data_IF_138273511142
#
_entry.id   IF_138273511142
#
_cell.length_a   1.000
_cell.length_b   1.000
_cell.length_c   1.000
_cell.angle_alpha   90.00
_cell.angle_beta   90.00
_cell.angle_gamma   90.00
#
_symmetry.space_group_name_H-M   'P 1'
#
loop_
_entity.id
_entity.type
_entity.pdbx_description
1 polymer ?
#
# COMPACT_ATOMS: atom_id res chain seq x y z
N UNK A 1 4.62 -17.21 -15.69
CA UNK A 1 4.22 -15.31 -16.28
C UNK A 1 6.02 -15.45 -16.92
N UNK A 2 7.05 -15.86 -17.13
CA UNK A 2 8.39 -15.41 -17.60
C UNK A 2 7.92 -16.42 -18.76
N UNK A 3 7.64 -17.27 -19.01
CA UNK A 3 6.98 -18.21 -20.62
C UNK A 3 6.01 -17.19 -21.42
N UNK A 4 4.91 -16.38 -20.11
CA UNK A 4 4.37 -15.60 -21.25
C UNK A 4 4.94 -14.27 -21.94
N UNK A 5 5.92 -13.74 -21.18
CA UNK A 5 7.12 -12.88 -21.56
C UNK A 5 7.64 -13.52 -22.30
N UNK A 6 8.33 -14.16 -22.59
CA UNK A 6 9.22 -14.65 -23.74
C UNK A 6 8.21 -15.02 -24.76
N UNK A 7 7.10 -15.75 -25.34
CA UNK A 7 5.53 -15.97 -26.29
C UNK A 7 5.25 -14.71 -26.66
N UNK A 8 5.20 -13.59 -25.93
CA UNK A 8 3.94 -12.99 -26.32
C UNK A 8 4.34 -10.88 -25.99
N UNK A 9 5.68 -11.20 -25.27
CA UNK A 9 6.26 -9.90 -25.09
C UNK A 9 7.40 -9.71 -25.39
N UNK A 10 8.24 -11.09 -26.30
CA UNK A 10 9.68 -10.54 -26.88
C UNK A 10 10.91 -11.41 -26.13
N UNK A 11 10.27 -11.69 -24.94
CA UNK A 11 11.93 -11.91 -23.93
C UNK A 11 12.13 -10.90 -23.25
N UNK A 12 11.75 -9.52 -23.38
CA UNK A 12 12.22 -8.28 -22.82
C UNK A 12 11.10 -8.13 -21.87
N UNK A 13 11.46 -7.98 -20.71
CA UNK A 13 10.73 -6.95 -19.58
C UNK A 13 11.59 -5.68 -19.05
N UNK A 14 10.86 -4.45 -19.78
CA UNK A 14 11.27 -3.10 -19.04
C UNK A 14 11.20 -2.08 -17.54
N UNK A 15 10.07 -3.03 -17.15
CA UNK A 15 9.59 -2.38 -15.78
C UNK A 15 8.66 -3.54 -15.05
N UNK A 16 8.61 -3.73 -13.43
CA UNK A 16 7.95 -4.28 -12.81
C UNK A 16 7.51 -3.22 -11.98
N UNK A 17 6.39 -3.22 -11.57
CA UNK A 17 5.87 -2.86 -10.51
C UNK A 17 5.34 -4.26 -9.44
N UNK A 18 6.08 -4.03 -8.03
CA UNK A 18 5.65 -5.20 -6.88
C UNK A 18 4.81 -4.10 -6.21
N UNK A 19 3.31 -4.56 -5.98
CA UNK A 19 2.12 -4.38 -5.66
C UNK A 19 1.39 -5.46 -4.90
N UNK A 20 2.30 -5.89 -3.92
CA UNK A 20 1.68 -7.13 -3.16
C UNK A 20 1.12 -6.40 -1.97
N UNK A 21 -0.17 -7.31 -1.56
CA UNK A 21 -1.00 -6.84 -0.29
C UNK A 21 -1.10 -8.46 0.26
N UNK A 22 -0.85 -8.92 0.86
CA UNK A 22 -0.99 -10.54 1.42
C UNK A 22 -1.10 -10.78 2.92
N UNK A 23 -2.16 -11.18 3.52
CA UNK A 23 -2.07 -11.38 5.34
C UNK A 23 -1.22 -12.62 5.00
N UNK A 24 -0.78 -13.43 4.18
CA UNK A 24 -0.41 -14.74 4.42
C UNK A 24 1.02 -15.14 2.86
N UNK A 25 2.04 -15.72 3.56
CA UNK A 25 2.45 -16.71 2.21
C UNK A 25 2.95 -17.68 2.51
N UNK A 26 3.08 -18.41 0.96
CA UNK A 26 3.47 -19.66 1.54
C UNK A 26 4.79 -19.71 1.08
N UNK A 27 5.74 -20.11 1.57
CA UNK A 27 7.20 -20.25 1.37
C UNK A 27 7.52 -21.48 0.10
N UNK A 28 7.96 -21.42 -1.28
CA UNK A 28 8.19 -22.02 -2.24
C UNK A 28 8.91 -23.06 -2.15
N UNK A 29 9.97 -22.85 -1.25
CA UNK A 29 11.04 -23.79 -1.45
C UNK A 29 10.90 -24.71 -0.13
N UNK A 30 9.99 -24.53 0.82
CA UNK A 30 9.89 -25.42 2.18
C UNK A 30 8.58 -25.74 2.69
N UNK A 31 7.44 -25.19 1.75
CA UNK A 31 6.20 -25.64 1.98
C UNK A 31 5.98 -24.35 3.52
N UNK A 32 6.57 -24.14 4.05
CA UNK A 32 5.93 -23.18 5.38
C UNK A 32 5.24 -22.04 4.99
N UNK A 33 3.76 -21.91 5.68
CA UNK A 33 2.97 -20.68 5.77
C UNK A 33 3.76 -20.07 6.54
N UNK A 34 3.53 -18.77 6.32
CA UNK A 34 3.68 -17.67 7.10
C UNK A 34 2.67 -16.44 7.19
N UNK A 35 1.83 -15.54 8.33
CA UNK A 35 1.35 -14.72 8.50
C UNK A 35 1.83 -13.56 8.91
N UNK A 36 1.17 -12.61 7.94
CA UNK A 36 1.68 -11.55 8.63
C UNK A 36 0.51 -10.79 9.97
N UNK A 37 1.12 -10.08 10.96
CA UNK A 37 -0.04 -9.73 12.00
C UNK A 37 0.52 -8.51 12.23
N UNK A 38 -0.08 -7.10 11.75
CA UNK A 38 -0.13 -5.92 12.16
C UNK A 38 -0.14 -5.95 13.99
N UNK A 39 1.46 -5.92 14.40
CA UNK A 39 1.28 -5.73 15.86
C UNK A 39 2.54 -4.34 16.33
N UNK A 40 2.31 -3.67 17.37
CA UNK A 40 3.59 -2.49 17.81
C UNK A 40 4.53 -3.61 18.06
N UNK A 41 6.12 -3.06 18.45
CA UNK A 41 7.29 -3.78 18.86
C UNK A 41 6.84 -2.94 20.40
N UNK A 42 7.27 -3.96 21.24
CA UNK A 42 7.74 -3.78 22.68
C UNK A 42 6.79 -2.96 23.93
N UNK A 43 5.72 -2.62 23.04
CA UNK A 43 4.71 -2.47 23.79
C UNK A 43 3.63 -2.20 23.68
N UNK A 44 2.13 -2.28 24.41
CA UNK A 44 0.81 -1.77 24.12
C UNK A 44 0.47 -1.18 23.30
N UNK A 45 0.37 -0.97 22.28
CA UNK A 45 -0.61 0.88 22.02
C UNK A 45 -2.06 0.85 21.71
N UNK A 46 -2.44 1.77 22.03
CA UNK A 46 -3.98 2.48 22.37
C UNK A 46 -4.08 3.69 20.95
N UNK A 47 -5.03 3.44 20.58
CA UNK A 47 -5.56 4.08 19.40
C UNK A 47 -7.04 4.04 18.81
N UNK A 48 -7.28 5.89 18.74
CA UNK A 48 -8.98 5.42 18.06
C UNK A 48 -8.72 5.16 16.84
N UNK A 49 -10.63 4.23 16.92
CA UNK A 49 -10.32 3.76 15.34
C UNK A 49 -11.94 4.03 15.09
N UNK A 50 -12.43 4.46 13.75
CA UNK A 50 -13.48 4.35 13.45
C UNK A 50 -14.23 2.82 12.71
N UNK A 51 -15.10 2.93 13.05
CA UNK A 51 -15.99 1.51 12.94
C UNK A 51 -17.45 2.33 12.38
N UNK A 52 -18.32 1.56 11.76
CA UNK A 52 -19.99 1.74 11.46
C UNK A 52 -20.40 0.41 11.96
N UNK A 53 -21.69 0.78 12.52
CA UNK A 53 -22.73 0.02 12.75
C UNK A 53 -23.54 -0.57 11.79
N UNK A 54 -24.28 -1.97 11.83
CA UNK A 54 -25.14 -2.56 10.76
C UNK A 54 -25.95 -1.46 10.06
N UNK A 55 -26.37 -0.51 10.57
CA UNK A 55 -27.54 0.65 10.38
C UNK A 55 -26.11 1.77 9.55
N UNK A 56 -24.89 1.71 9.70
CA UNK A 56 -24.21 2.65 8.61
C UNK A 56 -23.36 3.43 9.50
N UNK A 57 -24.04 4.15 11.02
CA UNK A 57 -23.98 4.90 11.78
C UNK A 57 -22.43 4.83 12.21
N UNK A 58 -21.56 6.05 12.52
CA UNK A 58 -20.02 5.89 12.77
C UNK A 58 -20.46 6.17 13.83
N UNK A 59 -19.23 5.01 14.55
CA UNK A 59 -18.71 5.46 15.87
C UNK A 59 -17.04 5.45 16.21
N UNK A 60 -16.60 6.12 17.05
CA UNK A 60 -15.23 5.84 17.32
C UNK A 60 -15.21 5.43 18.76
N UNK A 61 -14.05 4.73 18.27
CA UNK A 61 -13.91 3.89 19.90
C UNK A 61 -12.62 3.56 19.56
N UNK A 62 -11.85 3.13 20.90
CA UNK A 62 -10.42 3.23 21.20
C UNK A 62 -10.28 1.41 21.04
N UNK A 63 -8.92 1.09 20.41
CA UNK A 63 -8.88 -0.15 21.06
C UNK A 63 -7.42 -0.47 20.89
N UNK A 64 -7.07 -1.10 22.17
CA UNK A 64 -5.87 -2.00 22.46
C UNK A 64 -5.11 -2.81 21.72
N UNK A 65 -3.85 -2.98 21.21
CA UNK A 65 -3.13 -4.03 20.76
C UNK A 65 -2.15 -4.27 21.45
N UNK A 66 -2.10 -5.54 21.79
CA UNK A 66 -0.60 -5.91 22.46
C UNK A 66 0.39 -6.44 21.34
N UNK A 67 1.64 -6.05 21.96
CA UNK A 67 3.04 -6.45 21.16
C UNK A 67 3.10 -7.45 20.75
N UNK A 68 4.02 -6.96 19.27
CA UNK A 68 4.23 -8.29 18.65
C UNK A 68 4.94 -9.58 19.86
N UNK A 69 4.65 -11.07 19.96
CA UNK A 69 5.38 -12.13 20.85
C UNK A 69 5.87 -12.85 19.39
N UNK A 70 6.56 -14.13 20.11
CA UNK A 70 7.17 -14.59 19.34
C UNK A 70 7.88 -14.56 18.09
N UNK A 71 7.35 -15.05 17.47
CA UNK A 71 7.77 -15.00 15.70
C UNK A 71 6.86 -13.86 14.53
N UNK A 72 5.90 -13.39 15.21
CA UNK A 72 5.50 -12.17 14.49
C UNK A 72 6.35 -11.27 13.34
N UNK A 73 7.04 -10.96 14.11
CA UNK A 73 7.70 -10.08 13.31
C UNK A 73 8.33 -10.41 12.05
N UNK A 74 9.53 -11.90 12.55
CA UNK A 74 9.74 -12.97 11.32
C UNK A 74 8.77 -13.04 10.39
N UNK A 75 7.54 -13.73 10.65
CA UNK A 75 6.80 -14.02 10.14
C UNK A 75 5.80 -12.92 8.86
N UNK A 76 5.71 -11.65 9.69
CA UNK A 76 5.50 -10.25 8.86
C UNK A 76 6.21 -9.78 7.98
N UNK A 77 7.98 -10.25 8.27
CA UNK A 77 8.71 -9.48 7.40
C UNK A 77 8.93 -10.56 6.47
N UNK A 78 8.56 -12.25 6.48
CA UNK A 78 8.66 -13.20 5.03
C UNK A 78 7.56 -12.83 4.31
N UNK A 79 6.28 -12.65 5.27
CA UNK A 79 5.28 -12.41 4.05
C UNK A 79 5.31 -10.46 3.37
N UNK A 80 5.61 -9.73 4.28
CA UNK A 80 5.47 -8.26 3.76
C UNK A 80 6.56 -7.59 3.35
N UNK A 81 8.01 -8.35 3.72
CA UNK A 81 9.11 -7.69 3.25
C UNK A 81 9.69 -7.82 1.77
N UNK A 82 10.62 -7.74 1.64
CA UNK A 82 11.48 -7.74 0.39
C UNK A 82 11.80 -9.24 -0.68
N UNK A 83 11.71 -10.81 0.24
CA UNK A 83 11.96 -11.59 -0.47
C UNK A 83 11.41 -12.30 -1.25
N UNK A 84 10.08 -12.20 -1.39
CA UNK A 84 9.72 -12.42 -3.11
C UNK A 84 9.58 -11.17 -4.03
N UNK A 85 10.10 -10.12 -4.10
CA UNK A 85 10.35 -9.43 -5.03
C UNK A 85 11.88 -9.64 -5.45
N UNK A 86 12.40 -9.81 -4.49
CA UNK A 86 14.21 -10.72 -5.09
C UNK A 86 13.76 -11.48 -5.48
N UNK A 87 13.42 -12.57 -5.52
CA UNK A 87 12.83 -14.08 -5.84
C UNK A 87 12.21 -13.79 -7.32
N UNK A 88 11.13 -12.86 -7.52
CA UNK A 88 10.86 -12.26 -8.83
C UNK A 88 11.96 -11.66 -9.58
N UNK A 89 12.94 -11.11 -9.48
CA UNK A 89 13.65 -10.55 -10.13
C UNK A 89 14.73 -11.53 -10.04
N UNK A 90 15.38 -11.97 -9.20
CA UNK A 90 16.52 -13.69 -9.87
C UNK A 90 15.42 -14.58 -10.61
N UNK A 91 14.25 -14.43 -10.70
CA UNK A 91 13.78 -15.43 -11.66
C UNK A 91 13.53 -15.32 -12.96
N UNK A 92 13.46 -14.07 -13.05
CA UNK A 92 13.65 -13.15 -14.27
C UNK A 92 14.92 -13.05 -14.99
N UNK A 93 15.69 -12.27 -13.94
CA UNK A 93 17.25 -12.16 -14.45
C UNK A 93 17.72 -13.70 -15.16
N UNK A 94 17.81 -14.77 -14.36
CA UNK A 94 18.10 -15.96 -14.02
C UNK A 94 17.58 -16.69 -15.96
N UNK A 95 16.40 -15.79 -16.41
CA UNK A 95 16.06 -16.35 -17.58
C UNK A 95 16.81 -15.34 -19.30
N UNK A 96 16.98 -14.34 -18.50
CA UNK A 96 17.40 -13.44 -19.50
C UNK A 96 16.84 -12.33 -19.62
N UNK A 97 15.41 -12.21 -18.90
CA UNK A 97 14.18 -11.77 -19.68
C UNK A 97 14.21 -10.13 -19.26
N UNK A 98 15.08 -9.71 -18.36
CA UNK A 98 15.40 -7.88 -18.19
C UNK A 98 16.18 -7.24 -19.00
N UNK A 99 15.24 -6.49 -19.42
CA UNK A 99 15.85 -5.39 -20.65
C UNK A 99 17.31 -4.06 -20.12
N UNK A 100 18.01 -3.79 -21.00
CA UNK A 100 18.80 -3.11 -20.46
C UNK A 100 17.88 -1.65 -19.81
N UNK A 101 18.26 -0.95 -19.27
CA UNK A 101 17.47 -0.17 -18.59
C UNK A 101 16.31 -0.63 -17.79
N UNK A 102 16.48 -1.82 -17.13
CA UNK A 102 15.01 -2.24 -17.06
C UNK A 102 14.65 -1.64 -15.06
N UNK A 103 14.00 -1.63 -14.90
CA UNK A 103 13.09 -0.73 -13.19
C UNK A 103 12.06 -1.38 -12.99
N UNK A 104 12.21 -1.44 -11.39
CA UNK A 104 11.30 -2.23 -10.90
C UNK A 104 10.98 -1.27 -9.68
N UNK A 105 9.89 -1.07 -9.18
CA UNK A 105 9.58 -0.22 -7.95
C UNK A 105 8.80 -1.30 -7.27
N UNK A 106 8.79 -0.94 -5.85
CA UNK A 106 7.85 -2.13 -4.66
C UNK A 106 6.96 -0.59 -4.06
N UNK A 107 6.03 -0.95 -3.78
CA UNK A 107 4.72 -0.01 -3.04
C UNK A 107 4.83 0.05 -1.40
N UNK A 108 5.31 0.70 -0.94
CA UNK A 108 5.69 1.23 0.55
C UNK A 108 4.67 2.16 1.22
N UNK A 109 4.44 2.52 2.40
CA UNK A 109 3.38 3.60 2.93
C UNK A 109 4.67 3.77 4.26
N UNK A 110 4.64 4.76 4.72
CA UNK A 110 5.08 5.58 5.84
C UNK A 110 3.97 5.70 6.33
N UNK A 111 3.37 6.94 6.60
CA UNK A 111 2.04 7.33 6.78
C UNK A 111 2.28 8.40 8.17
N UNK A 112 1.89 9.01 9.02
CA UNK A 112 1.42 9.76 9.87
C UNK A 112 2.04 9.25 11.18
N UNK A 113 3.02 9.98 12.37
CA UNK A 113 3.04 9.83 13.55
C UNK A 113 2.00 9.01 14.60
N UNK A 114 0.89 9.74 13.71
CA UNK A 114 -0.42 9.11 14.58
C UNK A 114 -0.86 7.69 14.29
N UNK A 115 -0.23 6.70 13.21
CA UNK A 115 -0.05 5.55 13.10
C UNK A 115 0.86 4.73 13.38
N UNK A 116 2.18 5.46 13.15
CA UNK A 116 3.29 4.52 13.57
C UNK A 116 3.59 4.05 14.01
N UNK A 117 2.93 3.27 15.52
CA UNK A 117 3.13 2.45 16.76
C UNK A 117 2.66 1.21 15.34
N UNK A 118 1.36 1.05 14.65
CA UNK A 118 0.91 0.10 13.94
C UNK A 118 2.08 -0.26 12.41
N UNK A 119 2.45 0.73 12.25
CA UNK A 119 3.27 1.20 10.68
C UNK A 119 4.43 1.15 11.28
N UNK A 120 5.43 2.14 11.21
CA UNK A 120 6.51 2.56 10.86
C UNK A 120 7.52 1.51 12.28
N UNK A 121 6.67 1.55 13.20
CA UNK A 121 7.37 1.25 14.66
C UNK A 121 6.54 -0.55 15.20
N UNK A 122 6.06 -0.57 14.48
CA UNK A 122 5.54 -2.05 14.24
C UNK A 122 6.18 -3.12 13.43
N UNK A 123 5.32 -4.53 13.45
CA UNK A 123 5.65 -5.72 12.86
C UNK A 123 6.10 -5.10 10.83
N UNK A 124 4.86 -4.73 10.62
CA UNK A 124 4.84 -3.75 9.12
C UNK A 124 6.03 -3.31 9.14
N UNK A 125 6.04 -2.33 10.36
CA UNK A 125 7.63 -1.48 9.83
C UNK A 125 9.01 -1.87 9.46
N UNK A 126 9.43 -3.12 10.61
CA UNK A 126 10.19 -4.16 10.38
C UNK A 126 10.00 -4.90 8.78
N UNK A 127 8.92 -5.17 8.38
CA UNK A 127 9.07 -5.72 7.02
C UNK A 127 9.23 -4.33 5.72
N UNK A 128 8.92 -3.29 5.87
CA UNK A 128 8.71 -2.37 5.16
C UNK A 128 10.83 -1.79 5.31
N UNK A 129 11.29 -2.24 6.20
CA UNK A 129 12.60 -1.71 6.76
C UNK A 129 13.54 -2.57 5.59
N UNK A 130 13.02 -4.46 6.25
CA UNK A 130 13.43 -4.96 4.77
C UNK A 130 13.25 -4.67 3.59
N UNK A 131 12.12 -4.51 3.07
CA UNK A 131 11.68 -4.21 1.43
C UNK A 131 12.52 -2.95 1.25
N UNK A 132 13.10 -2.12 1.90
CA UNK A 132 13.46 -1.12 1.79
C UNK A 132 15.38 -1.35 1.46
N UNK A 133 15.53 -2.54 2.11
CA UNK A 133 16.96 -2.51 2.49
C UNK A 133 17.13 -3.91 1.42
N UNK A 134 15.97 -4.84 0.82
CA UNK A 134 15.92 -5.08 -0.54
C UNK A 134 16.28 -4.29 -1.68
N UNK A 135 15.40 -3.56 -1.60
CA UNK A 135 15.61 -2.19 -2.93
C UNK A 135 16.90 -1.88 -2.87
N UNK A 136 17.72 -1.21 -2.58
CA UNK A 136 19.14 -0.88 -1.99
C UNK A 136 20.26 -2.51 -3.07
N UNK A 137 19.84 -3.28 -2.38
CA UNK A 137 20.70 -4.50 -2.65
C UNK A 137 20.63 -4.51 -4.02
N UNK A 138 18.93 -4.50 -5.17
CA UNK A 138 18.60 -4.97 -6.08
C UNK A 138 18.60 -3.47 -6.95
N UNK A 139 19.10 -2.47 -6.18
CA UNK A 139 19.22 -1.95 -7.30
C UNK A 139 20.78 -1.42 -7.67
N UNK A 140 21.53 -2.03 -7.22
CA UNK A 140 22.93 -1.64 -6.50
C UNK A 140 23.66 -3.05 -7.74
N UNK A 141 22.82 -4.34 -7.80
CA UNK A 141 22.77 -5.53 -8.40
C UNK A 141 22.35 -5.00 -10.07
N UNK A 142 20.95 -4.63 -10.04
CA UNK A 142 20.69 -4.22 -11.93
C UNK A 142 20.94 -3.29 -11.86
N UNK A 143 21.98 -2.03 -11.74
CA UNK A 143 23.32 -0.89 -12.02
C UNK A 143 24.21 -1.59 -12.89
N UNK A 144 24.38 -2.70 -12.41
CA UNK A 144 25.64 -3.62 -12.84
C UNK A 144 25.29 -4.36 -14.04
N UNK A 145 24.20 -5.15 -13.88
CA UNK A 145 23.86 -6.36 -14.88
C UNK A 145 23.28 -5.57 -16.02
N UNK A 146 22.14 -4.67 -15.94
CA UNK A 146 21.31 -4.36 -17.28
C UNK A 146 21.51 -3.03 -17.51
N UNK A 147 21.98 -2.24 -16.54
CA UNK A 147 22.28 -0.65 -16.31
C UNK A 147 20.71 -0.28 -15.72
N UNK A 148 19.62 -1.12 -14.99
CA UNK A 148 18.83 -0.95 -14.53
C UNK A 148 18.58 0.01 -13.03
N UNK A 149 17.67 -0.40 -12.60
CA UNK A 149 17.03 0.62 -10.99
C UNK A 149 16.04 -0.18 -10.32
N UNK A 150 16.36 0.01 -9.00
CA UNK A 150 15.35 -0.30 -8.25
C UNK A 150 15.22 0.18 -7.01
N UNK A 151 13.61 0.60 -7.04
CA UNK A 151 13.25 1.97 -5.72
C UNK A 151 11.80 1.03 -4.86
N UNK A 152 11.89 1.68 -3.99
CA UNK A 152 10.18 1.83 -3.19
C UNK A 152 10.26 2.61 -3.29
N UNK A 153 8.82 2.73 -3.54
CA UNK A 153 7.75 3.85 -3.87
C UNK A 153 6.64 4.14 -2.68
N UNK A 154 7.02 5.37 -1.53
CA UNK A 154 6.07 5.59 -0.84
C UNK A 154 4.97 6.63 -1.25
N UNK A 155 4.30 6.07 -1.02
CA UNK A 155 2.53 6.26 -1.49
C UNK A 155 1.85 6.88 -0.20
N UNK A 156 0.97 7.82 -0.36
CA UNK A 156 -0.02 8.15 0.38
C UNK A 156 -1.18 7.46 0.92
N UNK A 157 -1.51 7.71 1.80
CA UNK A 157 -2.98 7.07 2.43
C UNK A 157 -3.91 6.77 1.22
N UNK A 158 -4.58 5.95 1.19
CA UNK A 158 -5.53 5.60 0.39
C UNK A 158 -6.74 4.52 1.20
N UNK A 159 -8.14 4.66 0.71
CA UNK A 159 -8.90 3.60 1.10
C UNK A 159 -8.99 1.83 0.06
N UNK A 160 -8.36 1.17 0.88
CA UNK A 160 -8.06 0.05 0.05
C UNK A 160 -8.85 -1.03 0.75
N UNK A 161 -9.25 -2.29 0.74
CA UNK A 161 -9.57 -3.81 1.62
C UNK A 161 -8.48 -3.74 2.26
N UNK A 162 -7.14 -3.35 2.36
CA UNK A 162 -5.89 -3.55 3.58
C UNK A 162 -5.96 -3.03 3.98
N UNK A 163 -6.19 -1.29 4.10
CA UNK A 163 -6.11 -0.42 5.13
C UNK A 163 -7.11 -0.38 5.56
N UNK A 164 -8.21 -0.68 5.12
CA UNK A 164 -9.64 -0.71 6.36
C UNK A 164 -9.57 -1.83 7.52
N UNK A 165 -8.26 -2.67 7.10
CA UNK A 165 -8.42 -3.71 8.36
C UNK A 165 -7.62 -3.53 9.37
N UNK A 166 -6.88 -2.06 9.08
CA UNK A 166 -6.01 -2.06 9.96
C UNK A 166 -6.60 -0.94 11.18
N UNK A 167 -6.16 -1.62 12.36
CA UNK A 167 -6.93 -0.15 13.71
C UNK A 167 -6.56 1.19 13.27
N UNK A 168 -7.65 2.27 13.71
CA UNK A 168 -7.26 3.32 12.97
C UNK A 168 -7.04 4.62 11.77
N UNK A 169 -6.35 3.24 10.71
CA UNK A 169 -6.32 4.31 9.21
C UNK A 169 -7.79 4.58 8.87
N UNK A 170 -8.65 3.79 9.49
CA UNK A 170 -10.06 4.06 8.96
C UNK A 170 -10.06 5.62 9.27
N UNK A 171 -9.87 6.20 10.50
CA UNK A 171 -10.44 7.33 10.85
C UNK A 171 -9.44 8.60 9.88
N UNK A 172 -8.13 7.94 10.38
CA UNK A 172 -7.49 8.70 9.82
C UNK A 172 -7.32 9.29 8.65
N UNK A 173 -7.71 8.45 7.60
CA UNK A 173 -7.86 8.30 6.38
C UNK A 173 -8.95 9.70 5.80
N UNK A 174 -10.38 9.15 7.04
CA UNK A 174 -11.61 10.30 6.57
C UNK A 174 -10.96 11.72 7.52
N UNK A 175 -10.45 11.44 8.34
CA UNK A 175 -9.81 13.01 8.86
C UNK A 175 -9.14 13.72 8.15
N UNK A 176 -8.08 13.34 6.89
CA UNK A 176 -6.97 13.09 6.20
C UNK A 176 -8.17 14.36 4.86
N UNK A 177 -9.28 13.10 4.47
CA UNK A 177 -9.86 13.86 3.13
C UNK A 177 -10.30 14.92 3.81
N UNK A 178 -11.02 15.15 5.12
CA UNK A 178 -11.62 16.23 5.46
C UNK A 178 -10.86 17.60 6.06
N UNK A 179 -9.69 17.44 6.08
CA UNK A 179 -8.74 18.26 5.90
C UNK A 179 -8.36 18.94 4.44
N UNK A 180 -7.84 17.89 3.55
CA UNK A 180 -7.14 18.04 2.35
C UNK A 180 -8.29 18.76 0.89
N UNK A 181 -9.72 17.95 1.06
CA UNK A 181 -10.92 18.61 0.07
C UNK A 181 -10.46 17.50 -0.62
N UNK A 182 -10.35 18.23 -2.00
CA UNK A 182 -9.89 17.73 -3.25
C UNK A 182 -8.36 17.39 -3.64
N UNK A 183 -7.96 18.18 -2.55
CA UNK A 183 -6.19 18.24 -2.87
C UNK A 183 -5.50 16.43 -2.07
N UNK A 184 -6.66 15.77 -1.80
CA UNK A 184 -6.26 14.65 -1.74
C UNK A 184 -6.34 13.39 -2.90
N UNK A 185 -4.73 13.21 -2.74
CA UNK A 185 -4.54 12.54 -4.63
C UNK A 185 -5.37 11.10 -4.44
N UNK A 186 -6.15 10.94 -5.52
CA UNK A 186 -6.26 9.21 -5.68
C UNK A 186 -5.12 8.56 -6.08
N UNK A 187 -5.73 7.29 -6.06
CA UNK A 187 -4.52 5.98 -5.88
C UNK A 187 -4.05 5.79 -7.24
N UNK A 188 -4.66 6.24 -8.21
CA UNK A 188 -4.55 6.14 -9.76
C UNK A 188 -3.73 7.64 -10.24
N UNK A 189 -3.87 8.40 -9.49
CA UNK A 189 -3.20 9.52 -9.92
C UNK A 189 -1.65 9.45 -9.17
N UNK A 190 -1.59 8.56 -8.21
CA UNK A 190 -0.32 8.75 -7.18
C UNK A 190 0.50 7.35 -8.44
N UNK A 191 -0.29 6.29 -9.18
CA UNK A 191 0.68 5.19 -9.57
C UNK A 191 0.73 5.73 -11.34
N UNK A 192 -0.30 6.98 -11.80
CA UNK A 192 0.70 7.41 -13.16
C UNK A 192 1.95 7.72 -12.45
N UNK A 193 1.71 9.20 -11.59
CA UNK A 193 3.19 9.83 -11.31
C UNK A 193 4.04 8.71 -11.16
N UNK A 194 4.03 7.37 -10.08
CA UNK A 194 5.29 6.34 -10.38
C UNK A 194 5.25 6.26 -11.54
N UNK A 195 4.95 5.68 -12.52
CA UNK A 195 4.32 4.94 -14.14
C UNK A 195 5.15 5.96 -14.57
N UNK A 196 5.22 7.79 -14.60
CA UNK A 196 6.29 8.66 -15.06
C UNK A 196 7.22 8.81 -14.83
N UNK A 197 7.89 8.72 -13.88
CA UNK A 197 8.67 8.79 -13.24
C UNK A 197 9.97 7.53 -13.48
N UNK A 198 9.18 6.06 -13.61
CA UNK A 198 9.68 4.63 -14.36
C UNK A 198 10.23 4.91 -15.57
N UNK A 199 9.13 5.51 -16.08
CA UNK A 199 9.18 5.77 -18.18
C UNK A 199 10.51 6.81 -18.12
N UNK A 200 10.71 7.84 -17.34
CA UNK A 200 11.00 8.63 -17.52
C UNK A 200 10.46 10.23 -18.13
N UNK A 201 9.26 9.84 -18.01
CA UNK A 201 8.25 10.47 -18.56
C UNK A 201 8.70 11.92 -17.70
N UNK A 202 9.01 12.10 -15.97
CA UNK A 202 9.38 12.79 -15.55
C UNK A 202 10.22 12.44 -14.44
N UNK A 203 10.90 13.41 -14.02
CA UNK A 203 12.80 13.05 -13.23
C UNK A 203 12.02 12.45 -12.04
N UNK A 204 12.62 11.25 -11.62
CA UNK A 204 12.63 10.77 -10.15
C UNK A 204 12.47 11.61 -9.09
N UNK A 205 12.07 11.70 -8.20
CA UNK A 205 11.87 12.40 -7.19
C UNK A 205 12.19 11.76 -6.01
N UNK A 206 13.47 11.13 -5.69
CA UNK A 206 13.80 10.82 -4.58
C UNK A 206 14.16 11.40 -3.26
N UNK A 207 14.01 10.70 -2.18
CA UNK A 207 14.21 11.27 -0.70
C UNK A 207 15.82 10.54 -0.26
N UNK A 208 16.40 11.25 0.45
CA UNK A 208 17.42 10.87 1.38
C UNK A 208 18.02 9.18 1.48
N UNK A 209 17.06 8.45 1.48
CA UNK A 209 17.24 6.93 1.52
C UNK A 209 16.98 6.31 0.20
N UNK A 210 16.87 7.20 -1.03
CA UNK A 210 16.39 6.52 -2.46
C UNK A 210 14.99 6.31 -2.31
N UNK A 211 14.26 6.52 -2.00
CA UNK A 211 12.71 6.35 -2.30
C UNK A 211 11.93 7.35 -2.81
N UNK A 212 10.97 6.89 -3.41
CA UNK A 212 10.39 7.48 -4.24
C UNK A 212 9.07 8.66 -3.37
N UNK A 213 8.87 9.39 -3.76
CA UNK A 213 7.90 9.94 -2.55
C UNK A 213 6.82 10.64 -3.33
N UNK A 214 5.13 9.89 -3.25
CA UNK A 214 4.49 10.43 -3.36
C UNK A 214 2.96 10.99 -2.53
N UNK A 215 3.70 11.00 -0.95
CA UNK A 215 3.30 10.90 -0.02
C UNK A 215 3.13 12.29 0.52
N UNK A 216 3.93 13.43 -0.35
CA UNK A 216 4.24 14.70 -0.04
C UNK A 216 3.09 15.71 0.29
N UNK A 217 1.66 15.59 -0.41
CA UNK A 217 0.18 16.51 -0.36
C UNK A 217 0.01 15.51 1.28
N UNK A 218 0.20 14.14 1.48
CA UNK A 218 -0.41 13.73 2.83
C UNK A 218 0.25 14.62 4.03
N UNK A 219 1.99 14.70 3.94
CA UNK A 219 2.64 14.61 4.81
C UNK A 219 3.05 16.13 5.43
N UNK A 220 2.45 16.61 4.72
CA UNK A 220 2.68 18.76 4.76
C UNK A 220 2.25 18.97 5.86
N UNK A 221 3.61 19.70 6.81
CA UNK A 221 3.42 19.70 8.35
C UNK A 221 2.04 20.91 8.42
N UNK A 222 1.21 21.48 7.75
CA UNK A 222 0.09 22.23 7.89
C UNK A 222 -0.89 21.19 8.33
N UNK A 223 -0.86 20.29 7.10
CA UNK A 223 -1.83 19.12 6.97
C UNK A 223 -1.99 17.85 8.03
N UNK A 224 -0.42 17.49 8.26
CA UNK A 224 -0.04 16.88 9.64
C UNK A 224 -0.36 17.54 11.18
N UNK A 225 -0.43 18.91 10.79
CA UNK A 225 -0.90 19.94 12.41
C UNK A 225 -2.66 19.60 12.53
N UNK A 226 -3.27 19.91 11.59
CA UNK A 226 -4.65 19.75 11.33
C UNK A 226 -5.65 18.67 11.49
N UNK A 227 -4.46 17.64 10.83
CA UNK A 227 -5.13 16.26 11.40
C UNK A 227 -4.60 15.65 12.25
N UNK A 228 -3.65 15.82 13.19
CA UNK A 228 -3.42 15.72 14.65
C UNK A 228 -4.80 16.51 15.47
N UNK A 229 -4.55 18.07 15.11
CA UNK A 229 -5.83 18.44 15.79
C UNK A 229 -7.08 18.09 16.01
N UNK A 230 -7.89 17.59 14.49
CA UNK A 230 -8.56 16.76 14.23
C UNK A 230 -9.05 15.25 15.08
N UNK A 231 -7.98 14.40 14.83
CA UNK A 231 -7.48 13.34 15.58
C UNK A 231 -7.87 13.27 17.58
N UNK A 232 -7.10 14.39 17.94
CA UNK A 232 -7.35 14.74 19.14
C UNK A 232 -8.80 15.13 19.98
N UNK A 233 -9.77 15.89 19.11
CA UNK A 233 -11.01 15.82 19.20
C UNK A 233 -12.36 14.74 18.52
N UNK A 234 -11.42 13.67 17.56
CA UNK A 234 -12.39 12.79 17.17
C UNK A 234 -13.38 12.07 18.05
N UNK A 235 -14.23 11.73 18.44
CA UNK A 235 -15.66 11.43 19.14
C UNK A 235 -16.32 10.94 18.00
N UNK A 236 -17.23 9.90 19.02
CA UNK A 236 -18.51 9.54 18.02
C UNK A 236 -18.83 10.73 18.29
N UNK A 237 -19.56 11.80 18.66
CA UNK A 237 -20.67 13.22 18.65
C UNK A 237 -20.02 14.05 17.77
N UNK A 238 -18.73 14.26 17.34
CA UNK A 238 -17.69 15.09 16.66
C UNK A 238 -16.99 14.71 15.23
N UNK A 239 -17.29 12.87 15.08
CA UNK A 239 -16.48 12.80 14.01
C UNK A 239 -16.79 13.31 12.73
N UNK A 240 -18.46 13.21 12.70
CA UNK A 240 -19.03 13.78 11.18
C UNK A 240 -18.33 14.60 11.18
N UNK A 241 -18.24 16.28 11.80
CA UNK A 241 -17.91 17.59 11.49
C UNK A 241 -16.33 17.41 10.83
N UNK A 242 -15.74 16.35 11.41
CA UNK A 242 -14.26 16.18 11.34
C UNK A 242 -13.51 15.54 10.61
N UNK A 243 -14.62 14.70 10.15
CA UNK A 243 -14.15 13.51 8.79
C UNK A 243 -14.51 14.21 7.34
N UNK A 244 -14.88 13.49 6.36
CA UNK A 244 -15.40 13.32 5.51
C UNK A 244 -16.28 11.61 5.29
N UNK A 245 -17.18 11.12 6.06
CA UNK A 245 -17.63 10.40 6.40
C UNK A 245 -18.49 9.68 5.42
N UNK A 246 -19.05 10.68 4.71
CA UNK A 246 -19.94 10.55 3.27
C UNK A 246 -19.06 9.81 2.03
N UNK A 247 -17.96 10.12 2.25
CA UNK A 247 -16.67 10.27 1.10
C UNK A 247 -15.99 9.06 1.65
N UNK A 248 -15.70 8.57 2.78
CA UNK A 248 -14.64 7.56 3.04
C UNK A 248 -15.67 6.52 3.18
N UNK A 249 -17.30 6.09 3.54
CA UNK A 249 -18.08 5.13 2.91
C UNK A 249 -18.32 4.93 1.79
N UNK A 250 -18.65 5.97 0.53
CA UNK A 250 -18.76 5.60 -0.83
C UNK A 250 -17.28 4.66 -1.57
N UNK A 251 -16.25 5.59 -0.96
CA UNK A 251 -15.00 5.19 -1.26
C UNK A 251 -14.92 3.00 -1.20
N UNK A 252 -15.28 2.92 -0.15
CA UNK A 252 -15.41 1.64 0.49
C UNK A 252 -16.39 0.50 -0.52
N UNK A 253 -17.14 1.31 -0.51
CA UNK A 253 -18.62 0.85 -1.42
C UNK A 253 -17.98 0.76 -3.09
N UNK A 254 -17.16 1.68 -3.31
CA UNK A 254 -16.52 1.41 -4.70
C UNK A 254 -15.68 0.66 -5.07
N UNK A 255 -14.59 -0.05 -3.91
CA UNK A 255 -14.30 -1.29 -3.90
C UNK A 255 -14.87 -2.21 -3.85
N UNK A 256 -15.56 -2.49 -3.85
CA UNK A 256 -17.14 -3.36 -4.37
C UNK A 256 -18.13 -3.07 -5.36
N UNK A 257 -17.66 -2.34 -6.26
CA UNK A 257 -18.32 -1.74 -7.17
C UNK A 257 -19.80 -1.03 -6.80
N UNK A 258 -20.50 -0.93 -5.61
CA UNK A 258 -20.91 -0.11 -5.28
C UNK A 258 -20.84 1.71 -4.89
N UNK A 259 -21.74 2.66 -4.73
CA UNK A 259 -21.85 3.77 -5.29
C UNK A 259 -21.07 4.26 -6.60
N UNK A 260 -20.82 3.71 -7.23
CA UNK A 260 -20.15 4.48 -8.81
C UNK A 260 -21.32 5.53 -9.48
N UNK A 261 -20.45 6.61 -9.35
CA UNK A 261 -21.28 7.78 -10.15
C UNK A 261 -22.44 7.37 -11.67
N UNK A 262 -23.34 7.54 -12.14
CA UNK A 262 -23.91 6.96 -13.11
C UNK A 262 -24.64 5.12 -13.46
N UNK A 263 -24.07 4.60 -12.52
CA UNK A 263 -24.23 3.35 -12.83
C UNK A 263 -26.32 3.26 -11.93
N UNK A 264 -27.31 2.44 -12.72
CA UNK A 264 -27.98 2.03 -12.06
C UNK A 264 -28.13 0.95 -11.54
N UNK A 265 -28.53 0.74 -10.37
CA UNK A 265 -27.84 -0.09 -9.20
C UNK A 265 -29.54 -0.84 -9.22
N UNK A 266 -30.90 -0.52 -10.19
CA UNK A 266 -31.78 -1.79 -9.94
C UNK A 266 -32.09 -2.32 -11.65
N UNK A 267 -31.14 -2.08 -12.23
CA UNK A 267 -30.87 -2.71 -13.16
C UNK A 267 -29.96 -4.29 -13.07
N UNK A 268 -30.71 -5.16 -13.75
CA UNK A 268 -30.73 -6.72 -13.97
C UNK A 268 -28.96 -6.75 -14.38
N UNK A 269 -28.10 -7.43 -13.48
CA UNK A 269 -26.49 -7.80 -14.14
C UNK A 269 -26.63 -9.69 -14.21
N UNK A 270 -25.45 -9.33 -15.35
CA UNK A 270 -24.71 -11.09 -15.02
C UNK A 270 -23.97 -11.21 -14.06
N UNK A 271 -23.62 -11.95 -13.08
CA UNK A 271 -23.17 -12.11 -11.89
C UNK A 271 -21.89 -13.31 -13.15
N UNK A 272 -22.16 -13.96 -13.98
CA UNK A 272 -21.09 -14.64 -14.18
C UNK A 272 -21.06 -14.08 -15.75
N UNK A 273 -19.76 -13.63 -15.40
CA UNK A 273 -18.95 -12.79 -16.17
C UNK A 273 -17.98 -13.21 -16.84
N UNK A 274 -17.38 -13.39 -18.37
CA UNK A 274 -16.58 -14.31 -18.58
C UNK A 274 -14.96 -13.27 -18.20
N UNK A 275 -14.57 -14.10 -18.01
CA UNK A 275 -12.57 -13.09 -18.00
C UNK A 275 -12.56 -12.88 -19.52
N UNK A 276 -12.20 -11.99 -19.99
CA UNK A 276 -11.76 -11.36 -21.61
C UNK A 276 -10.80 -12.27 -21.95
N UNK A 277 -11.76 -12.91 -23.24
CA UNK A 277 -10.00 -13.71 -23.94
C UNK A 277 -8.89 -12.95 -24.03
N UNK A 278 -7.98 -14.05 -23.59
CA UNK A 278 -6.48 -13.51 -24.31
C UNK A 278 -6.55 -12.92 -25.39
N UNK A 279 -5.81 -11.41 -25.14
CA UNK A 279 -5.67 -9.99 -25.75
C UNK A 279 -4.31 -10.75 -26.86
N UNK A 280 -4.93 -10.73 -28.02
CA UNK A 280 -4.06 -11.10 -29.20
C UNK A 280 -2.43 -10.33 -29.12
#
# INVERSE_FOLDING_TARGET
MADLVERRFGGRLDHLVYSVAAPRRTDPDTGAVHASVPKPIGRTNRTKTLVFDEEGAPEVREVETAPAEGDDVEQTVAVMGGTDWERWIDHLAGRGLLADGFSTAALSYVGSSLTAAIYRQGTIGAAKAHLEATARVLDERLGRTVGGRAVTSVNGAAVTQSSTAIPGIALYTGLLRGVLGDGLVPPVHQLAALWDQLTGAAPLDLDADGRIRLDGFELADDVQAAVAERWENARTATVGDLADLDWFRDEVRRLHGFSVPGIDYTAPVATDVPWPGQTP
#
